data_IF_770901556240
#
_entry.id   IF_770901556240
#
_cell.length_a   1.000
_cell.length_b   1.000
_cell.length_c   1.000
_cell.angle_alpha   90.00
_cell.angle_beta   90.00
_cell.angle_gamma   90.00
#
_symmetry.space_group_name_H-M   'P 1'
#
loop_
_entity.id
_entity.type
_entity.pdbx_description
1 polymer ?
#
# COMPACT_ATOMS: atom_id res chain seq x y z
N UNK A 1 5.08 13.17 -20.69
CA UNK A 1 4.18 12.34 -20.39
C UNK A 1 4.60 11.35 -19.39
N UNK A 2 3.86 11.16 -18.46
CA UNK A 2 3.55 9.76 -17.60
C UNK A 2 3.12 9.03 -17.90
N UNK A 3 3.67 7.92 -18.06
CA UNK A 3 3.15 6.48 -18.76
C UNK A 3 2.05 5.70 -18.36
N UNK A 4 2.25 5.95 -16.67
CA UNK A 4 0.99 5.37 -15.58
C UNK A 4 0.36 6.23 -14.54
N UNK A 5 -0.76 6.53 -14.83
CA UNK A 5 -1.38 7.12 -14.21
C UNK A 5 -1.78 6.38 -12.75
N UNK A 6 -1.94 7.07 -11.46
CA UNK A 6 -1.95 6.79 -10.60
C UNK A 6 -2.24 7.24 -9.12
N UNK A 7 -3.68 6.82 -8.09
CA UNK A 7 -3.90 7.93 -7.68
C UNK A 7 -4.77 7.07 -6.24
N UNK A 8 -5.31 7.67 -5.28
CA UNK A 8 -5.69 6.80 -4.12
C UNK A 8 -6.67 6.63 -4.20
N UNK A 9 -7.68 7.10 -5.87
CA UNK A 9 -8.97 6.65 -5.67
C UNK A 9 -9.00 4.98 -6.94
N UNK A 10 -8.30 5.33 -7.82
CA UNK A 10 -7.88 4.10 -8.25
C UNK A 10 -6.93 3.34 -7.64
N UNK A 11 -6.25 3.37 -6.69
CA UNK A 11 -6.47 2.04 -5.63
C UNK A 11 -7.21 1.57 -4.47
N UNK A 12 -8.13 2.68 -4.60
CA UNK A 12 -9.21 1.71 -3.51
C UNK A 12 -10.28 1.65 -4.42
N UNK A 13 -10.38 1.91 -6.10
CA UNK A 13 -11.26 0.75 -6.67
C UNK A 13 -10.84 -0.24 -7.03
N UNK A 14 -9.57 -0.53 -7.03
CA UNK A 14 -8.88 -1.89 -7.68
C UNK A 14 -9.23 -2.56 -5.99
N UNK A 15 -8.69 -2.29 -5.22
CA UNK A 15 -8.77 -2.84 -4.02
C UNK A 15 -10.47 -3.60 -3.76
N UNK A 16 -11.86 -2.33 -4.10
CA UNK A 16 -13.01 -3.30 -4.14
C UNK A 16 -13.33 -4.04 -5.13
N UNK A 17 -12.71 -3.94 -6.49
CA UNK A 17 -13.03 -4.70 -7.41
C UNK A 17 -11.99 -6.03 -7.65
N UNK A 18 -11.02 -6.56 -6.40
CA UNK A 18 -10.21 -7.56 -6.05
C UNK A 18 -8.80 -7.77 -7.14
N UNK A 19 -8.64 -6.39 -7.67
CA UNK A 19 -7.31 -5.91 -8.93
C UNK A 19 -6.09 -6.28 -8.24
N UNK A 20 -5.99 -6.55 -7.03
CA UNK A 20 -4.39 -6.86 -6.85
C UNK A 20 -4.69 -8.68 -6.38
N UNK A 21 -3.78 -9.15 -7.21
CA UNK A 21 -3.38 -10.16 -6.42
C UNK A 21 -2.30 -10.74 -5.94
N UNK A 22 -1.13 -9.57 -5.29
CA UNK A 22 -0.52 -9.64 -3.91
C UNK A 22 -0.47 -8.41 -3.39
N UNK A 23 -0.22 -8.09 -2.23
CA UNK A 23 0.40 -7.01 -1.27
C UNK A 23 1.40 -6.26 -1.98
N UNK A 24 2.20 -7.16 -3.03
CA UNK A 24 3.14 -6.14 -3.65
C UNK A 24 2.84 -5.68 -4.71
N UNK A 25 1.76 -5.81 -5.75
CA UNK A 25 1.46 -5.09 -6.34
C UNK A 25 -0.02 -3.74 -6.07
N UNK A 26 -0.01 -3.91 -4.53
CA UNK A 26 -0.48 -2.93 -4.31
C UNK A 26 0.30 -1.89 -3.50
N UNK A 27 1.30 -2.64 -3.23
CA UNK A 27 2.73 -1.66 -2.49
C UNK A 27 3.17 -0.85 -3.67
N UNK A 28 3.38 -1.62 -5.04
CA UNK A 28 3.95 -0.93 -6.16
C UNK A 28 3.42 0.14 -6.39
N UNK A 29 1.80 -0.12 -6.61
CA UNK A 29 1.10 1.44 -7.03
C UNK A 29 0.93 2.59 -6.23
N UNK A 30 1.04 2.27 -4.72
CA UNK A 30 1.62 3.65 -3.48
C UNK A 30 2.79 4.02 -3.99
N UNK A 31 3.77 3.22 -4.35
CA UNK A 31 5.02 3.95 -4.66
C UNK A 31 5.33 4.55 -5.79
N UNK A 32 4.09 4.20 -6.39
CA UNK A 32 3.76 5.08 -8.41
C UNK A 32 3.23 6.77 -8.05
N UNK A 33 2.44 6.46 -6.84
CA UNK A 33 2.03 7.81 -6.45
C UNK A 33 3.15 8.87 -5.84
N UNK A 34 3.83 8.22 -4.88
CA UNK A 34 5.56 9.10 -5.14
C UNK A 34 6.12 9.35 -5.94
N UNK A 35 6.68 8.31 -6.99
CA UNK A 35 7.52 8.28 -7.99
C UNK A 35 7.05 9.44 -9.11
N UNK A 36 5.45 9.64 -8.89
CA UNK A 36 4.70 10.41 -9.99
C UNK A 36 4.82 12.08 -9.41
N UNK A 37 5.00 11.88 -8.55
CA UNK A 37 4.88 13.23 -7.44
C UNK A 37 6.55 13.84 -7.58
N UNK A 38 7.57 13.06 -6.75
CA UNK A 38 8.82 13.65 -7.58
C UNK A 38 8.83 14.12 -9.14
N UNK A 39 8.51 13.64 -10.20
CA UNK A 39 8.78 13.26 -11.75
C UNK A 39 7.96 14.81 -12.19
N UNK A 40 6.97 15.43 -11.23
CA UNK A 40 6.34 16.69 -11.66
C UNK A 40 6.26 17.73 -10.84
N UNK A 41 7.07 17.34 -9.68
CA UNK A 41 7.17 18.36 -8.66
C UNK A 41 8.96 19.01 -8.54
N UNK A 42 9.04 19.85 -8.92
CA UNK A 42 10.67 20.04 -8.52
C UNK A 42 11.13 19.98 -6.86
N UNK A 43 12.53 19.44 -6.93
CA UNK A 43 13.30 19.23 -5.61
C UNK A 43 13.02 20.42 -4.20
N UNK A 44 12.64 19.97 -3.75
CA UNK A 44 12.92 21.16 -2.27
C UNK A 44 11.62 21.83 -2.45
N UNK A 45 10.88 21.81 -3.75
CA UNK A 45 9.21 22.55 -3.11
C UNK A 45 8.27 21.92 -2.00
N UNK A 46 7.38 22.81 -1.90
CA UNK A 46 6.23 22.20 -0.82
C UNK A 46 5.89 20.53 -0.86
N UNK A 47 5.18 20.51 -2.21
CA UNK A 47 5.20 19.16 -2.57
C UNK A 47 5.52 18.13 -2.71
N UNK A 48 6.78 18.09 -2.99
CA UNK A 48 8.19 17.62 -3.26
C UNK A 48 8.43 16.67 -1.68
N UNK A 49 8.55 17.93 -0.65
CA UNK A 49 8.72 17.51 0.82
C UNK A 49 7.68 16.37 1.32
N UNK A 50 6.25 17.28 0.98
CA UNK A 50 5.15 16.31 1.85
C UNK A 50 5.40 15.08 1.40
N UNK A 51 5.75 14.75 0.28
CA UNK A 51 5.45 13.28 -0.92
C UNK A 51 6.50 12.31 0.08
N UNK A 52 8.10 12.97 0.54
CA UNK A 52 9.37 12.39 1.18
C UNK A 52 8.15 12.04 2.46
N UNK A 53 7.51 13.00 3.05
CA UNK A 53 7.29 12.91 4.52
C UNK A 53 6.48 12.02 4.07
N UNK A 54 5.23 11.49 3.78
CA UNK A 54 4.22 10.81 3.12
C UNK A 54 4.39 9.62 2.86
N UNK A 55 5.54 9.21 1.79
CA UNK A 55 6.47 7.88 1.63
C UNK A 55 7.47 7.39 2.89
N UNK A 56 7.88 7.78 3.50
CA UNK A 56 8.50 7.61 4.94
C UNK A 56 7.44 7.52 5.69
N UNK A 57 6.40 7.87 5.95
CA UNK A 57 4.90 7.32 7.15
C UNK A 57 5.21 6.09 6.36
N UNK A 58 4.62 5.70 5.20
CA UNK A 58 3.87 4.97 4.24
C UNK A 58 4.94 3.65 4.85
N UNK A 59 6.30 3.76 4.11
CA UNK A 59 7.04 2.81 4.28
C UNK A 59 7.34 2.33 5.94
N UNK A 60 7.07 3.03 7.50
CA UNK A 60 7.51 2.40 8.49
C UNK A 60 6.50 1.66 8.86
N UNK A 61 5.23 2.08 8.45
CA UNK A 61 3.67 1.45 8.39
C UNK A 61 4.14 0.21 8.22
N UNK A 62 4.33 0.28 6.96
CA UNK A 62 4.33 -1.27 5.70
C UNK A 62 5.43 -2.02 6.36
N UNK A 63 6.09 -1.58 6.77
CA UNK A 63 7.75 -2.87 7.78
C UNK A 63 7.16 -3.12 8.93
N UNK A 64 7.20 -2.35 9.34
CA UNK A 64 6.38 -2.38 11.31
C UNK A 64 5.01 -3.61 11.54
N UNK A 65 4.57 -3.02 10.33
CA UNK A 65 2.94 -3.41 11.26
C UNK A 65 2.36 -4.78 10.56
N UNK A 66 2.89 -4.77 8.77
CA UNK A 66 2.51 -5.64 8.22
C UNK A 66 3.44 -6.77 7.49
N UNK A 67 4.54 -6.07 7.33
CA UNK A 67 5.63 -7.35 6.92
C UNK A 67 5.21 -8.12 8.57
N UNK A 68 5.47 -7.72 9.93
CA UNK A 68 5.63 -8.42 10.89
C UNK A 68 4.17 -9.26 10.80
N UNK A 69 3.08 -9.17 10.74
CA UNK A 69 1.58 -9.55 11.00
C UNK A 69 1.68 -11.24 9.93
N UNK A 70 2.13 -10.18 7.89
CA UNK A 70 1.75 -11.14 7.57
C UNK A 70 2.77 -12.33 7.51
N UNK A 71 4.28 -12.50 8.13
CA UNK A 71 5.38 -13.52 8.61
C UNK A 71 4.73 -14.39 9.64
N UNK A 72 4.00 -13.68 10.60
CA UNK A 72 3.70 -14.55 11.99
C UNK A 72 1.87 -15.52 11.14
N UNK A 73 1.29 -14.36 10.14
CA UNK A 73 0.22 -15.58 9.51
C UNK A 73 0.47 -16.60 9.32
N UNK A 74 1.83 -16.40 8.20
CA UNK A 74 2.44 -17.78 7.01
C UNK A 74 3.22 -18.59 8.28
N UNK A 75 3.60 -18.05 9.46
CA UNK A 75 4.22 -19.47 10.22
C UNK A 75 3.07 -20.18 10.85
N UNK A 76 2.30 -19.29 11.02
CA UNK A 76 0.62 -20.14 11.70
C UNK A 76 -0.07 -20.97 10.57
N UNK A 77 0.28 -20.43 9.34
CA UNK A 77 -0.89 -21.24 8.52
C UNK A 77 -0.11 -22.57 7.74
N UNK A 78 1.43 -22.43 7.80
CA UNK A 78 2.36 -23.41 7.98
C UNK A 78 1.93 -24.58 8.84
N UNK A 79 1.42 -24.26 9.99
CA UNK A 79 1.33 -25.62 11.12
C UNK A 79 -0.35 -25.91 10.74
N UNK A 80 -1.00 -25.48 10.22
CA UNK A 80 -2.59 -25.57 10.26
C UNK A 80 -3.26 -25.51 8.82
N UNK A 81 -2.84 -27.30 8.22
CA UNK A 81 -3.64 -27.35 7.12
C UNK A 81 -4.80 -27.35 6.93
N UNK A 82 -5.64 -26.28 7.21
CA UNK A 82 -7.25 -26.51 6.22
C UNK A 82 -7.57 -25.25 5.55
N UNK A 83 -8.35 -25.73 4.05
CA UNK A 83 -8.75 -24.59 3.82
C UNK A 83 -9.85 -23.54 4.34
N UNK A 84 -9.09 -22.24 4.17
CA UNK A 84 -9.85 -20.91 4.32
C UNK A 84 -9.29 -19.87 3.23
N UNK A 85 -10.13 -19.66 2.71
CA UNK A 85 -10.83 -18.75 1.78
C UNK A 85 -10.43 -17.48 2.33
N UNK A 86 -9.06 -17.17 2.62
CA UNK A 86 -8.63 -15.48 3.24
C UNK A 86 -8.77 -14.75 1.93
N UNK A 87 -9.32 -13.83 2.28
CA UNK A 87 -9.80 -12.90 0.78
C UNK A 87 -8.55 -12.16 0.87
N UNK A 88 -7.50 -11.66 0.40
CA UNK A 88 -6.25 -11.16 0.42
C UNK A 88 -6.95 -9.45 0.17
N UNK A 89 -7.79 -9.41 -0.03
CA UNK A 89 -8.58 -8.11 -0.49
C UNK A 89 -9.32 -7.71 0.90
N UNK A 90 -9.87 -8.14 1.75
CA UNK A 90 -10.25 -8.02 3.35
C UNK A 90 -8.88 -7.27 3.95
N UNK A 91 -8.12 -8.02 3.92
CA UNK A 91 -6.73 -7.60 4.45
C UNK A 91 -5.72 -6.26 4.09
N UNK A 92 -5.82 -6.00 2.43
CA UNK A 92 -5.64 -4.87 2.11
C UNK A 92 -6.75 -3.55 2.05
N UNK A 93 -7.95 -4.14 1.96
CA UNK A 93 -8.87 -3.11 2.83
C UNK A 93 -8.55 -2.49 4.49
N UNK A 94 -7.92 -3.56 5.43
CA UNK A 94 -8.39 -2.84 6.36
C UNK A 94 -6.90 -2.50 6.42
N UNK A 95 -5.90 -2.13 5.75
CA UNK A 95 -4.51 -2.21 5.16
C UNK A 95 -4.75 -0.22 4.82
N UNK A 96 -5.62 -0.04 3.87
CA UNK A 96 -5.86 0.98 3.53
C UNK A 96 -6.43 2.06 4.49
N UNK A 97 -7.44 1.68 4.96
CA UNK A 97 -8.38 2.18 5.80
C UNK A 97 -7.50 2.80 7.15
N UNK A 98 -6.52 1.58 7.76
CA UNK A 98 -5.51 2.22 8.86
C UNK A 98 -4.36 3.15 8.49
N UNK A 99 -3.91 3.32 6.85
CA UNK A 99 -3.50 3.81 6.37
C UNK A 99 -3.98 5.40 6.41
N UNK A 100 -4.93 5.39 5.62
CA UNK A 100 -6.05 6.73 5.89
C UNK A 100 -6.26 7.75 6.85
N UNK A 101 -6.58 6.75 8.00
CA UNK A 101 -6.89 6.94 9.40
C UNK A 101 -5.50 7.78 9.71
N UNK A 102 -3.92 7.40 9.40
CA UNK A 102 -3.22 8.17 10.01
C UNK A 102 -2.73 9.42 8.99
N UNK A 103 -4.04 9.72 7.93
CA UNK A 103 -3.63 11.09 7.23
C UNK A 103 -4.36 11.69 7.79
N UNK A 104 -5.54 11.69 8.44
CA UNK A 104 -6.21 12.46 9.15
C UNK A 104 -5.62 12.35 10.61
#
# INVERSE_FOLDING_TARGET
IIKNQMDLFTINSKLENNQYTSTKEFENDIHLIFRNCYTYNDMGSEIYCLGEKLESAFNRIWTEKIIFHIKQKEKIKRARDTNDADSSSGKLYIIFFTFMHYLY
#
